data_IF_813438234702
#
_entry.id   IF_813438234702
#
_cell.length_a   1.000
_cell.length_b   1.000
_cell.length_c   1.000
_cell.angle_alpha   90.00
_cell.angle_beta   90.00
_cell.angle_gamma   90.00
#
_symmetry.space_group_name_H-M   'P 1'
#
loop_
_entity.id
_entity.type
_entity.pdbx_description
1 polymer ?
#
# COMPACT_ATOMS: atom_id res chain seq x y z
N UNK A 1 10.48 -6.90 -0.45
CA UNK A 1 9.14 -7.30 -0.52
C UNK A 1 8.62 -8.01 0.23
N UNK A 2 7.60 -7.19 0.92
CA UNK A 2 6.74 -8.22 1.67
C UNK A 2 5.44 -8.29 1.11
N UNK A 3 4.77 -10.35 1.43
CA UNK A 3 3.68 -10.30 1.25
C UNK A 3 2.91 -10.82 1.95
N UNK A 4 1.44 -11.23 2.03
CA UNK A 4 0.52 -11.80 2.75
C UNK A 4 -0.22 -12.71 1.30
N UNK A 5 -0.98 -14.10 1.68
CA UNK A 5 -1.71 -14.08 0.79
C UNK A 5 -3.36 -14.70 1.26
N UNK A 6 -4.28 -14.43 0.77
CA UNK A 6 -5.47 -14.72 0.93
C UNK A 6 -6.46 -15.17 0.12
N UNK A 7 -7.52 -15.36 0.66
CA UNK A 7 -8.68 -16.25 -0.59
C UNK A 7 -9.67 -14.99 -0.48
N UNK A 8 -10.75 -14.67 -1.62
CA UNK A 8 -11.01 -13.75 -2.19
C UNK A 8 -12.75 -14.11 -1.45
N UNK A 9 -13.42 -13.80 -0.47
CA UNK A 9 -14.11 -13.92 0.30
C UNK A 9 -15.55 -13.12 -0.05
N UNK A 10 -16.63 -13.95 0.25
CA UNK A 10 -18.25 -13.34 -0.44
C UNK A 10 -18.71 -12.01 0.03
N UNK A 11 -17.91 -11.59 1.12
CA UNK A 11 -18.52 -10.49 1.80
C UNK A 11 -17.36 -8.52 0.98
N UNK A 12 -16.79 -9.47 -0.09
CA UNK A 12 -15.37 -9.01 -0.91
C UNK A 12 -15.67 -8.25 -2.37
N UNK A 13 -16.72 -9.09 -2.91
CA UNK A 13 -17.16 -9.15 -3.83
C UNK A 13 -18.42 -8.84 -3.99
N UNK A 14 -18.86 -8.63 -5.60
CA UNK A 14 -20.16 -7.53 -6.10
C UNK A 14 -21.18 -8.63 -6.88
N UNK A 15 -22.04 -8.60 -7.56
CA UNK A 15 -23.43 -9.21 -7.85
C UNK A 15 -22.66 -10.48 -8.90
N UNK A 16 -21.72 -9.99 -9.25
CA UNK A 16 -21.08 -10.60 -10.23
C UNK A 16 -20.15 -11.86 -9.90
N UNK A 17 -19.82 -11.53 -8.79
CA UNK A 17 -18.78 -12.68 -7.58
C UNK A 17 -17.26 -11.87 -8.17
N UNK A 18 -17.12 -10.80 -8.42
CA UNK A 18 -15.81 -9.86 -8.68
C UNK A 18 -15.70 -9.48 -7.65
N UNK A 19 -13.99 -9.40 -7.33
CA UNK A 19 -13.55 -8.39 -6.09
C UNK A 19 -14.05 -7.26 -6.66
N UNK A 20 -14.80 -6.24 -5.70
CA UNK A 20 -14.43 -5.02 -5.42
C UNK A 20 -13.29 -3.93 -5.98
N UNK A 21 -13.51 -2.74 -6.32
CA UNK A 21 -12.35 -2.24 -6.21
C UNK A 21 -12.16 -1.44 -4.42
N UNK A 22 -12.89 -0.88 -4.14
CA UNK A 22 -12.55 -0.91 -2.33
C UNK A 22 -12.16 -1.80 -1.98
N UNK A 23 -12.25 -3.15 -2.08
CA UNK A 23 -12.08 -4.41 -1.16
C UNK A 23 -10.65 -4.44 -1.97
N UNK A 24 -10.08 -4.27 -3.36
CA UNK A 24 -9.12 -4.42 -3.57
C UNK A 24 -7.87 -3.25 -2.96
N UNK A 25 -8.53 -2.00 -3.07
CA UNK A 25 -8.08 -1.37 -2.10
C UNK A 25 -7.17 -1.54 -0.68
N UNK A 26 -8.07 -1.70 -0.14
CA UNK A 26 -8.31 -2.57 1.31
C UNK A 26 -7.28 -3.35 1.78
N UNK A 27 -7.11 -4.68 0.35
CA UNK A 27 -5.78 -5.66 0.33
C UNK A 27 -4.71 -4.59 0.70
N UNK A 28 -4.11 -3.81 -0.29
CA UNK A 28 -3.37 -3.06 -0.46
C UNK A 28 -2.62 -2.50 0.67
N UNK A 29 -3.68 -1.54 1.08
CA UNK A 29 -3.27 -0.83 2.59
C UNK A 29 -3.27 -2.15 3.89
N UNK A 30 -3.78 -3.18 3.45
CA UNK A 30 -3.30 -4.44 4.91
C UNK A 30 -2.14 -4.77 4.62
N UNK A 31 -1.76 -4.91 3.44
CA UNK A 31 -0.69 -5.51 3.24
C UNK A 31 0.80 -4.08 3.49
N UNK A 32 0.69 -2.90 3.08
CA UNK A 32 1.64 -2.18 3.76
C UNK A 32 1.75 -2.09 5.43
N UNK A 33 0.25 -2.25 5.93
CA UNK A 33 0.00 -1.87 7.75
C UNK A 33 0.52 -3.37 7.99
N UNK A 34 -0.07 -4.43 7.44
CA UNK A 34 1.40 -5.71 8.25
C UNK A 34 2.44 -5.94 8.17
N UNK A 35 3.02 -5.25 7.13
CA UNK A 35 4.61 -4.88 6.61
C UNK A 35 5.31 -4.33 7.72
N UNK A 36 4.75 -3.05 8.09
CA UNK A 36 4.75 -1.71 9.40
C UNK A 36 5.07 -2.75 10.72
N UNK A 37 3.98 -3.29 10.76
CA UNK A 37 3.32 -4.15 12.16
C UNK A 37 4.18 -5.13 12.38
N UNK A 38 4.88 -6.20 11.30
CA UNK A 38 6.04 -6.91 11.88
C UNK A 38 7.69 -6.03 11.70
N UNK A 39 7.67 -5.13 11.31
CA UNK A 39 8.65 -3.81 11.06
C UNK A 39 8.66 -3.35 12.83
N UNK A 40 7.82 -3.41 13.34
CA UNK A 40 7.58 -2.48 14.89
C UNK A 40 7.47 -1.19 15.06
N UNK A 41 7.29 -0.51 13.09
CA UNK A 41 6.89 0.75 13.09
C UNK A 41 5.54 0.92 12.69
N UNK A 42 4.82 0.36 12.90
CA UNK A 42 3.43 0.43 12.65
C UNK A 42 2.24 1.37 13.80
N UNK A 43 1.32 1.29 13.71
CA UNK A 43 0.13 1.88 14.32
C UNK A 43 0.70 2.63 15.75
N UNK A 44 0.79 1.68 16.40
CA UNK A 44 1.35 2.03 17.91
C UNK A 44 2.63 3.00 17.52
N UNK A 45 3.51 2.25 17.02
CA UNK A 45 4.80 3.16 16.93
C UNK A 45 4.15 4.31 16.45
N UNK A 46 3.46 4.31 15.06
CA UNK A 46 3.76 5.85 14.93
C UNK A 46 2.66 6.89 15.51
N UNK A 47 1.77 6.44 16.24
CA UNK A 47 1.17 7.05 17.69
C UNK A 47 2.17 7.98 18.48
N UNK A 48 2.64 6.97 19.12
CA UNK A 48 3.77 7.38 20.19
C UNK A 48 4.71 8.36 19.65
N UNK A 49 5.38 8.40 18.51
CA UNK A 49 6.59 9.08 17.83
C UNK A 49 6.17 10.39 17.28
N UNK A 50 4.23 10.31 17.33
CA UNK A 50 3.92 11.47 17.06
C UNK A 50 3.89 11.98 15.09
N UNK A 51 4.17 10.72 14.44
CA UNK A 51 3.96 10.76 13.10
C UNK A 51 2.71 10.06 12.25
N UNK A 52 3.19 9.99 11.37
CA UNK A 52 1.70 9.40 10.10
C UNK A 52 2.55 9.50 8.67
N UNK A 53 2.37 8.23 8.15
CA UNK A 53 2.45 7.98 6.57
C UNK A 53 1.01 8.41 6.02
N UNK A 54 0.33 9.45 5.34
CA UNK A 54 -0.46 10.27 4.41
C UNK A 54 -0.23 9.58 3.10
N UNK A 55 -1.45 8.85 2.32
CA UNK A 55 -1.38 8.55 1.18
C UNK A 55 -1.85 9.47 0.21
N UNK A 56 -0.66 10.17 -0.64
CA UNK A 56 -0.78 11.24 -1.71
C UNK A 56 -1.40 11.10 -2.62
N UNK A 57 -1.33 10.09 -3.32
CA UNK A 57 -2.12 9.59 -4.70
C UNK A 57 -1.86 7.74 -4.99
N UNK A 58 -2.63 7.67 -5.66
CA UNK A 58 -2.69 5.84 -5.85
C UNK A 58 -2.51 6.05 -7.74
N UNK A 59 -2.19 5.44 -8.60
CA UNK A 59 -2.22 5.19 -9.51
C UNK A 59 -2.46 3.71 -9.71
N UNK A 60 -3.27 3.05 -10.08
CA UNK A 60 -3.59 1.39 -10.25
C UNK A 60 -3.91 1.26 -11.73
N UNK A 61 -3.46 0.08 -11.66
CA UNK A 61 -3.65 -0.82 -12.77
C UNK A 61 -4.65 -1.94 -12.66
N UNK A 62 -5.74 -2.34 -12.81
CA UNK A 62 -6.44 -3.50 -12.77
C UNK A 62 -6.64 -4.18 -13.93
N UNK A 63 -5.33 -5.12 -13.98
CA UNK A 63 -6.24 -6.27 -15.71
C UNK A 63 -7.26 -7.22 -15.79
N UNK A 64 -7.50 -7.67 -14.61
CA UNK A 64 -8.73 -8.32 -14.01
C UNK A 64 -8.61 -8.57 -12.63
N UNK A 65 -10.20 -8.00 -12.16
CA UNK A 65 -10.70 -8.18 -11.31
C UNK A 65 -10.86 -9.94 -10.43
N UNK A 66 -10.09 -10.54 -9.32
CA UNK A 66 -10.41 -11.72 -8.75
C UNK A 66 -11.64 -11.94 -8.64
N UNK A 67 -11.89 -12.91 -8.44
CA UNK A 67 -13.07 -13.64 -8.50
C UNK A 67 -13.23 -14.52 -6.71
N UNK A 68 -14.52 -14.55 -6.46
CA UNK A 68 -14.97 -14.97 -5.41
C UNK A 68 -14.46 -16.51 -4.85
N UNK A 69 -13.54 -16.93 -3.91
CA UNK A 69 -12.98 -17.80 -3.57
C UNK A 69 -11.55 -17.98 -4.48
N UNK A 70 -11.18 -17.46 -5.13
CA UNK A 70 -9.67 -17.36 -6.09
C UNK A 70 -8.56 -17.17 -4.72
N UNK A 71 -7.18 -18.04 -4.43
CA UNK A 71 -6.46 -17.69 -3.87
C UNK A 71 -5.63 -16.55 -3.99
N UNK A 72 -5.05 -15.31 -3.54
CA UNK A 72 -4.98 -14.23 -3.51
C UNK A 72 -3.35 -14.15 -2.91
N UNK A 73 -2.56 -13.63 -3.82
CA UNK A 73 -0.97 -13.04 -2.88
C UNK A 73 -0.68 -11.39 -3.37
N UNK A 74 -0.91 -10.72 -1.97
CA UNK A 74 -0.83 -9.53 -1.89
C UNK A 74 0.74 -9.11 -1.66
N UNK A 75 1.12 -7.89 -2.55
CA UNK A 75 2.85 -7.92 -2.30
C UNK A 75 2.75 -6.41 -2.23
N UNK A 76 3.89 -5.67 -1.22
CA UNK A 76 4.19 -4.51 -1.10
C UNK A 76 5.82 -4.20 -0.99
N UNK A 77 6.47 -3.29 -1.72
CA UNK A 77 7.64 -2.84 -1.24
C UNK A 77 7.46 -1.57 -1.79
N UNK A 78 8.48 -0.84 -1.25
CA UNK A 78 9.34 0.82 -1.02
C UNK A 78 10.20 0.63 -2.45
N UNK A 79 10.51 1.53 -2.88
CA UNK A 79 11.26 1.84 -4.11
C UNK A 79 11.73 3.17 -3.63
N UNK A 80 11.38 3.66 -3.20
CA UNK A 80 11.90 5.62 -2.82
C UNK A 80 11.59 6.16 -1.70
N UNK A 81 12.48 6.92 -1.00
CA UNK A 81 12.52 7.74 -0.05
C UNK A 81 13.07 9.04 -0.39
N UNK A 82 12.34 9.94 -0.78
CA UNK A 82 13.16 11.73 -0.77
C UNK A 82 12.23 12.53 -0.05
N UNK A 83 12.70 13.23 0.78
CA UNK A 83 12.76 13.93 1.65
C UNK A 83 11.80 13.90 2.46
N UNK A 84 10.25 14.28 2.10
CA UNK A 84 9.45 13.71 2.95
C UNK A 84 8.30 12.91 2.70
N UNK A 85 9.04 12.40 1.37
CA UNK A 85 7.93 11.45 0.66
C UNK A 85 8.65 10.05 0.52
N UNK A 86 7.28 9.09 0.48
CA UNK A 86 7.53 7.72 0.08
C UNK A 86 7.05 7.19 -0.60
N UNK A 87 7.88 6.21 -1.39
CA UNK A 87 7.14 5.74 -2.99
C UNK A 87 7.17 4.34 -2.56
N UNK A 88 6.08 3.40 -3.04
CA UNK A 88 5.54 1.85 -3.08
C UNK A 88 5.04 1.24 -4.00
N UNK A 89 5.21 0.15 -4.35
CA UNK A 89 4.44 -0.32 -5.48
C UNK A 89 3.30 -1.03 -4.86
N UNK A 90 2.55 -1.99 -5.39
CA UNK A 90 1.83 -3.33 -5.12
C UNK A 90 1.62 -4.00 -6.16
N UNK A 91 1.13 -4.65 -5.36
CA UNK A 91 1.23 -6.31 -6.73
C UNK A 91 -0.30 -7.21 -6.20
N UNK A 92 -1.25 -7.85 -7.10
CA UNK A 92 -2.03 -8.95 -6.44
C UNK A 92 -1.49 -9.65 -7.45
N UNK A 93 -1.55 -10.85 -7.35
CA UNK A 93 -1.34 -12.13 -8.36
C UNK A 93 -2.08 -13.57 -7.62
N UNK A 94 -2.47 -14.45 -9.02
CA UNK A 94 -2.79 -16.00 -8.34
C UNK A 94 -1.82 -16.71 -7.88
N UNK A 95 -2.06 -18.09 -7.83
CA UNK A 95 -1.20 -18.83 -7.55
C UNK A 95 -0.22 -19.09 -8.86
N UNK A 96 -0.91 -19.26 -9.54
CA UNK A 96 -0.35 -19.62 -11.27
C UNK A 96 1.14 -18.39 -11.54
N UNK A 97 0.65 -17.18 -10.64
CA UNK A 97 1.43 -15.85 -11.11
C UNK A 97 0.71 -15.00 -11.71
N UNK A 98 -0.49 -15.67 -12.49
CA UNK A 98 -1.24 -14.56 -12.73
C UNK A 98 -1.33 -12.95 -12.43
N UNK A 99 -1.15 -12.12 -12.87
CA UNK A 99 -0.81 -10.23 -12.35
C UNK A 99 -2.47 -10.06 -12.25
N UNK A 100 -2.95 -9.93 -11.35
CA UNK A 100 -4.67 -9.15 -11.55
C UNK A 100 -4.36 -7.94 -11.25
N UNK A 101 -3.18 -7.07 -10.43
CA UNK A 101 -3.49 -5.24 -10.37
C UNK A 101 -2.37 -5.29 -9.86
N UNK A 102 -1.55 -4.26 -10.19
CA UNK A 102 -0.54 -3.67 -9.54
C UNK A 102 -0.75 -2.10 -9.42
N UNK A 103 0.00 -1.46 -8.62
CA UNK A 103 -0.62 0.14 -8.04
C UNK A 103 1.12 0.51 -7.89
N UNK A 104 0.70 1.68 -7.75
CA UNK A 104 2.07 2.86 -7.13
C UNK A 104 1.40 3.83 -6.16
N UNK A 105 1.97 4.27 -5.50
CA UNK A 105 1.50 5.26 -4.49
C UNK A 105 2.51 5.82 -3.97
N UNK A 106 2.18 6.92 -3.50
CA UNK A 106 3.02 8.40 -3.00
C UNK A 106 2.30 8.29 -1.70
N UNK A 107 3.49 8.34 -0.74
CA UNK A 107 3.25 8.99 0.70
C UNK A 107 3.74 10.00 1.19
N UNK A 108 2.92 10.96 2.30
CA UNK A 108 3.52 11.69 2.80
C UNK A 108 4.23 11.97 4.35
N UNK A 109 5.44 11.76 4.88
CA UNK A 109 5.49 11.79 6.30
C UNK A 109 5.18 12.90 6.68
N UNK A 110 3.92 12.55 7.83
CA UNK A 110 3.63 13.90 8.97
C UNK A 110 4.31 14.05 10.61
N UNK A 111 4.38 14.97 10.59
CA UNK A 111 4.83 15.52 11.84
C UNK A 111 3.30 15.46 12.43
N UNK A 112 2.65 14.53 13.32
CA UNK A 112 1.43 14.81 13.81
C UNK A 112 1.05 16.10 14.88
N UNK A 113 2.09 16.28 15.59
CA UNK A 113 1.95 17.41 16.45
C UNK A 113 1.93 18.68 16.22
N UNK A 114 2.87 18.76 14.83
CA UNK A 114 3.10 20.25 13.94
C UNK A 114 2.06 20.74 12.73
N UNK A 115 1.31 19.43 12.40
CA UNK A 115 0.48 18.47 11.29
C UNK A 115 1.43 19.51 10.25
N UNK A 116 2.32 19.36 9.94
CA UNK A 116 3.07 19.47 8.72
C UNK A 116 3.98 18.32 8.21
N UNK A 117 4.61 18.30 7.08
CA UNK A 117 5.15 17.36 6.61
C UNK A 117 6.87 17.51 7.17
N UNK A 118 7.32 16.01 7.52
CA UNK A 118 8.46 16.20 8.22
C UNK A 118 9.26 15.05 7.40
N UNK A 119 10.67 15.51 7.42
CA UNK A 119 11.60 14.22 6.27
C UNK A 119 11.14 12.99 7.37
N UNK A 120 11.44 11.81 6.37
CA UNK A 120 11.22 10.73 6.55
C UNK A 120 12.46 9.91 7.79
N UNK A 121 12.68 9.68 8.89
CA UNK A 121 13.64 9.52 9.93
C UNK A 121 14.42 8.12 9.26
N UNK A 122 15.67 8.21 9.76
CA UNK A 122 16.46 7.70 9.54
C UNK A 122 16.15 6.32 10.20
N UNK A 123 15.44 6.05 11.24
CA UNK A 123 14.83 4.90 11.69
C UNK A 123 13.80 4.28 10.54
N UNK A 124 13.24 4.94 10.20
CA UNK A 124 11.80 4.57 9.46
C UNK A 124 12.84 4.39 7.86
N UNK A 125 13.68 4.70 7.29
CA UNK A 125 14.34 4.29 6.25
C UNK A 125 14.86 2.60 6.50
N UNK A 126 15.63 2.94 7.39
CA UNK A 126 16.74 1.79 8.20
C UNK A 126 15.66 0.69 8.21
N UNK A 127 14.29 0.65 8.50
CA UNK A 127 13.51 -0.59 8.85
C UNK A 127 13.41 -1.13 7.09
N UNK A 128 12.82 -0.08 6.15
CA UNK A 128 12.55 -0.39 4.98
C UNK A 128 13.83 -0.99 3.99
N UNK A 129 15.05 -0.72 4.38
CA UNK A 129 15.92 -0.69 3.43
C UNK A 129 15.75 -2.06 2.68
N UNK A 130 16.09 -2.78 3.86
CA UNK A 130 16.03 -4.34 3.09
C UNK A 130 14.85 -5.14 2.33
N UNK A 131 13.69 -3.92 2.01
CA UNK A 131 12.55 -4.09 1.65
C UNK A 131 12.33 -3.42 0.58
N UNK A 132 13.49 -2.84 -0.42
CA UNK A 132 13.53 -1.96 -1.21
C UNK A 132 13.78 -2.76 -2.43
N UNK A 133 12.91 -3.03 -3.95
CA UNK A 133 13.12 -3.14 -4.63
C UNK A 133 12.63 -1.97 -5.46
N UNK A 134 12.76 -2.35 -7.22
CA UNK A 134 12.57 -1.76 -8.50
C UNK A 134 11.72 -0.93 -8.72
N UNK A 135 11.17 -0.03 -8.65
CA UNK A 135 9.83 0.28 -9.26
C UNK A 135 8.95 -0.49 -10.67
N UNK A 136 8.12 -0.92 -10.69
CA UNK A 136 7.27 -1.59 -11.44
C UNK A 136 7.38 -0.55 -12.62
N UNK A 137 7.76 -1.14 -13.57
CA UNK A 137 8.19 -0.53 -15.11
C UNK A 137 6.75 -0.56 -15.35
N UNK A 138 6.51 0.74 -16.49
CA UNK A 138 5.42 1.25 -17.37
C UNK A 138 4.69 2.56 -16.76
N UNK A 139 3.56 3.02 -17.98
CA UNK A 139 2.54 4.59 -17.05
C UNK A 139 2.20 3.67 -16.08
N UNK A 140 1.39 4.47 -15.47
CA UNK A 140 0.44 4.35 -15.01
C UNK A 140 -0.88 5.44 -15.29
N UNK A 141 -1.61 5.68 -15.55
CA UNK A 141 -3.09 6.52 -15.42
C UNK A 141 -2.81 7.64 -14.15
N UNK A 142 -2.28 8.62 -13.83
CA UNK A 142 -2.06 9.12 -12.40
C UNK A 142 -3.61 9.85 -12.30
N UNK A 143 -3.58 9.11 -11.04
CA UNK A 143 -4.92 9.10 -10.16
C UNK A 143 -4.23 10.05 -8.81
N UNK A 144 -4.83 11.25 -8.31
CA UNK A 144 -4.85 11.56 -7.00
C UNK A 144 -5.56 11.58 -6.29
N UNK A 145 -5.32 10.93 -5.28
CA UNK A 145 -5.94 10.64 -4.01
C UNK A 145 -7.11 12.04 -3.51
N UNK A 146 -8.20 11.89 -3.82
CA UNK A 146 -8.68 13.15 -2.79
C UNK A 146 -8.70 13.65 -1.79
N UNK A 147 -8.84 15.15 -1.19
CA UNK A 147 -8.71 15.26 0.06
C UNK A 147 -9.10 14.79 0.94
N UNK A 148 -10.36 14.17 0.84
CA UNK A 148 -10.83 13.17 1.61
C UNK A 148 -10.29 12.05 2.00
N UNK A 149 -9.51 11.44 0.91
CA UNK A 149 -8.52 10.05 1.13
C UNK A 149 -7.59 10.58 1.65
N UNK A 150 -7.07 11.85 1.63
CA UNK A 150 -5.26 11.87 2.36
C UNK A 150 -5.81 11.42 3.74
N UNK A 151 -7.13 11.16 4.25
CA UNK A 151 -7.18 10.80 5.74
C UNK A 151 -6.93 9.24 6.08
N UNK A 152 -6.45 8.35 4.69
CA UNK A 152 -5.98 7.08 5.26
C UNK A 152 -4.50 7.12 5.47
N UNK A 153 -3.93 6.37 6.96
CA UNK A 153 -2.52 6.12 7.28
C UNK A 153 -2.24 5.42 6.94
N UNK A 154 -1.42 4.57 6.92
CA UNK A 154 -0.35 3.43 7.34
C UNK A 154 -0.05 3.25 8.52
#
# INVERSE_FOLDING_TARGET
MYSFSNRVRYSEVNSEKELTLPSLLDYLQDCCTFESEDFGVGVDYLAKEQVAWILSSWEIKVYRYPQMGQHIKVSTWPYAFRGFYGYRNFRIEGEDGEIFAEANSVWVFMDTEKMRPARVSERMQEVYIPEIRDEIPGSYTHLRAHETEADLVC
#
